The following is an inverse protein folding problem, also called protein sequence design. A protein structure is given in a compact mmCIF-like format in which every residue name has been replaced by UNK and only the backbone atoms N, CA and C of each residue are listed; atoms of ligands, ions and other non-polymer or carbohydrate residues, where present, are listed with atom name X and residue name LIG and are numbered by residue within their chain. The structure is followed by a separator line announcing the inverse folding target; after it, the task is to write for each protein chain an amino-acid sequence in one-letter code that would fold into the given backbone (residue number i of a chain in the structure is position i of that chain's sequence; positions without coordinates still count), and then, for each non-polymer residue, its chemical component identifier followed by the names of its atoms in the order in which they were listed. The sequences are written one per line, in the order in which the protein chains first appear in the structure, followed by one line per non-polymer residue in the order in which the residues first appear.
data_IF_451009956883
#
_entry.id   IF_451009956883
#
_cell.length_a   1.000
_cell.length_b   1.000
_cell.length_c   1.000
_cell.angle_alpha   90.00
_cell.angle_beta   90.00
_cell.angle_gamma   90.00
#
_symmetry.space_group_name_H-M   'P 1'
#
loop_
_entity.id
_entity.type
_entity.pdbx_description
1 polymer ?
#
# COMPACT_ATOMS: atom_id res chain seq x y z
N UNK A 1 -12.11 16.88 9.22
CA UNK A 1 -12.29 16.42 7.53
C UNK A 1 -11.11 15.74 7.63
N UNK A 2 -10.90 14.90 6.42
CA UNK A 2 -10.14 14.55 5.92
C UNK A 2 -9.65 14.99 4.43
N UNK A 3 -8.71 15.49 4.01
CA UNK A 3 -8.19 15.71 3.01
C UNK A 3 -6.77 14.02 2.30
N UNK A 4 -7.67 13.63 1.11
CA UNK A 4 -6.70 13.04 0.29
C UNK A 4 -5.91 13.57 -0.37
N UNK A 5 -4.68 13.20 -0.48
CA UNK A 5 -3.67 13.94 -2.01
C UNK A 5 -3.43 12.78 -2.56
N UNK A 6 -4.06 12.43 -3.89
CA UNK A 6 -4.31 11.49 -4.96
C UNK A 6 -3.10 11.53 -5.75
N UNK A 7 -2.10 10.55 -5.88
CA UNK A 7 -1.10 10.56 -6.63
C UNK A 7 0.02 11.38 -6.41
N UNK A 8 0.34 11.57 -5.47
CA UNK A 8 1.06 13.21 -5.20
C UNK A 8 2.67 12.97 -5.34
N UNK A 9 2.94 12.09 -5.34
CA UNK A 9 4.28 11.66 -5.91
C UNK A 9 4.73 12.03 -6.99
N UNK A 10 3.92 11.90 -8.36
CA UNK A 10 3.72 12.65 -9.28
C UNK A 10 3.41 14.34 -9.55
N UNK A 11 3.09 15.00 -8.59
CA UNK A 11 2.10 16.17 -8.65
C UNK A 11 3.73 17.27 -9.46
N UNK A 12 4.83 17.13 -8.83
CA UNK A 12 5.85 17.90 -9.78
C UNK A 12 6.44 17.28 -11.44
N UNK A 13 6.47 18.33 -12.08
CA UNK A 13 7.23 17.59 -13.72
C UNK A 13 8.34 18.48 -13.84
N UNK A 14 9.56 17.83 -13.83
CA UNK A 14 11.06 18.55 -14.52
C UNK A 14 11.43 17.88 -15.11
N UNK A 15 11.82 18.69 -16.47
CA UNK A 15 12.31 18.17 -17.52
C UNK A 15 13.75 17.17 -17.23
N UNK A 16 14.03 15.96 -17.53
CA UNK A 16 15.55 15.28 -17.49
C UNK A 16 15.31 14.45 -15.84
N UNK A 17 14.20 14.66 -15.29
CA UNK A 17 13.97 14.28 -14.42
C UNK A 17 13.29 12.50 -13.86
N UNK A 18 12.41 12.48 -13.03
CA UNK A 18 12.12 11.14 -12.92
C UNK A 18 11.01 11.18 -13.07
N UNK A 19 10.55 12.97 -12.59
CA UNK A 19 9.08 13.62 -11.97
C UNK A 19 8.30 12.29 -11.16
N UNK A 20 8.81 12.30 -9.68
CA UNK A 20 8.43 11.37 -8.99
C UNK A 20 8.97 11.83 -7.54
N UNK A 21 8.73 12.17 -6.44
CA UNK A 21 8.53 12.31 -5.10
C UNK A 21 10.07 13.38 -5.24
N UNK A 22 9.62 14.43 -6.16
CA UNK A 22 10.54 15.77 -6.16
C UNK A 22 10.67 16.66 -5.47
N UNK A 23 11.65 17.25 -4.98
CA UNK A 23 11.84 17.82 -3.61
C UNK A 23 10.76 19.33 -3.76
N UNK A 24 10.53 19.51 -5.43
CA UNK A 24 9.46 20.28 -5.26
C UNK A 24 7.91 19.98 -4.75
N UNK A 25 8.01 18.49 -4.62
CA UNK A 25 6.51 18.13 -4.78
C UNK A 25 6.05 18.07 -3.02
N UNK A 26 7.10 17.81 -2.10
CA UNK A 26 7.57 17.48 -0.60
C UNK A 26 7.35 19.15 -0.19
N UNK A 27 7.47 20.58 -0.89
CA UNK A 27 7.44 21.76 -0.60
C UNK A 27 6.12 22.22 -1.08
N UNK A 28 5.05 21.74 -2.18
CA UNK A 28 3.50 21.72 -1.85
C UNK A 28 3.06 20.89 -0.81
N UNK A 29 3.43 20.09 -0.91
CA UNK A 29 2.94 19.33 0.38
C UNK A 29 2.89 19.92 1.57
N UNK A 30 4.43 20.28 2.10
CA UNK A 30 4.76 21.25 3.65
C UNK A 30 3.21 22.51 3.38
N UNK A 31 3.22 23.34 2.13
CA UNK A 31 2.75 24.16 1.79
C UNK A 31 0.99 24.11 2.46
N UNK A 32 0.77 22.84 1.73
CA UNK A 32 -0.60 22.55 2.18
C UNK A 32 -0.94 22.20 3.37
N UNK A 33 0.20 21.43 4.48
CA UNK A 33 0.41 21.18 5.80
C UNK A 33 0.01 22.76 6.35
N UNK A 34 0.70 23.65 6.42
CA UNK A 34 0.61 24.72 6.79
C UNK A 34 -0.68 25.66 6.55
N UNK A 35 -1.17 25.35 5.45
CA UNK A 35 -2.39 25.77 5.06
C UNK A 35 -3.73 25.13 6.07
N UNK A 36 -3.49 23.69 5.95
CA UNK A 36 -4.48 23.29 6.53
C UNK A 36 -4.75 23.46 8.07
N UNK A 37 -3.31 22.74 8.76
CA UNK A 37 -3.21 23.68 10.14
C UNK A 37 -3.47 24.42 10.49
N UNK A 38 -3.78 26.01 9.97
CA UNK A 38 -3.93 27.35 10.09
C UNK A 38 -5.63 27.51 10.00
N UNK A 39 -6.09 26.91 8.73
CA UNK A 39 -7.46 27.02 8.71
C UNK A 39 -8.55 26.17 9.51
N UNK A 40 -7.87 25.15 9.39
CA UNK A 40 -8.65 23.86 10.21
C UNK A 40 -7.84 22.41 10.50
N UNK A 41 -7.25 23.24 12.07
CA UNK A 41 -6.40 22.09 12.63
C UNK A 41 -6.90 20.89 13.01
N UNK A 42 -8.27 20.22 12.95
CA UNK A 42 -8.89 19.34 13.42
C UNK A 42 -8.95 18.46 11.84
N UNK A 43 -8.19 19.05 10.78
CA UNK A 43 -8.54 18.35 9.92
C UNK A 43 -7.03 17.61 9.35
N UNK A 44 -7.25 16.67 8.78
CA UNK A 44 -6.14 15.65 8.39
C UNK A 44 -5.93 15.61 6.63
N UNK A 45 -4.71 15.53 6.55
CA UNK A 45 -4.08 15.40 5.03
C UNK A 45 -3.30 13.84 4.58
N UNK A 46 -4.32 13.49 3.88
CA UNK A 46 -3.74 11.76 3.53
C UNK A 46 -2.80 12.30 2.12
N UNK A 47 -1.74 11.37 2.34
CA UNK A 47 -1.13 11.60 0.89
C UNK A 47 -0.89 9.70 0.40
N UNK A 48 -1.06 9.95 -0.81
CA UNK A 48 -1.14 8.58 -1.58
C UNK A 48 -0.42 8.53 -2.38
N UNK A 49 0.58 7.86 -2.48
CA UNK A 49 1.93 7.98 -2.60
C UNK A 49 1.56 5.81 -3.23
N UNK A 50 1.63 5.19 -4.04
CA UNK A 50 2.08 3.66 -4.40
C UNK A 50 3.45 3.65 -5.16
N UNK A 51 4.46 3.50 -3.94
CA UNK A 51 5.60 3.87 -4.00
C UNK A 51 6.47 3.02 -2.71
N UNK A 52 7.96 2.57 -3.07
CA UNK A 52 8.83 1.54 -2.00
C UNK A 52 8.58 2.27 -0.44
N UNK A 53 8.56 1.63 0.54
CA UNK A 53 8.20 1.97 1.78
C UNK A 53 8.77 2.73 1.93
N UNK A 54 10.41 3.19 1.82
CA UNK A 54 11.43 3.63 2.01
C UNK A 54 11.17 5.78 1.41
N UNK A 55 10.61 5.36 0.18
CA UNK A 55 10.10 6.86 -0.52
C UNK A 55 8.91 7.22 0.01
N UNK A 56 7.92 6.40 0.18
CA UNK A 56 6.33 6.25 1.04
C UNK A 56 7.02 7.44 2.25
N UNK A 57 7.58 6.45 3.18
CA UNK A 57 8.30 7.18 4.34
C UNK A 57 8.40 8.56 4.57
N UNK A 58 8.54 9.49 3.53
CA UNK A 58 9.34 10.94 3.76
C UNK A 58 8.47 11.64 3.48
N UNK A 59 7.07 11.14 3.39
CA UNK A 59 6.09 12.06 3.35
C UNK A 59 5.48 12.31 4.12
N UNK A 60 5.89 11.77 5.47
CA UNK A 60 6.15 12.74 6.77
C UNK A 60 6.73 13.87 7.07
N UNK A 61 7.74 13.64 6.46
CA UNK A 61 8.65 15.21 6.22
C UNK A 61 9.41 15.12 8.09
N UNK A 62 8.95 16.17 8.55
CA UNK A 62 9.78 16.10 10.12
C UNK A 62 8.41 16.92 10.78
N UNK A 63 7.67 15.49 10.51
CA UNK A 63 6.20 15.86 11.05
C UNK A 63 5.23 17.14 10.65
N UNK A 64 5.45 17.68 9.21
CA UNK A 64 5.35 19.13 8.43
C UNK A 64 5.00 18.62 7.09
N UNK A 65 4.42 17.22 6.84
CA UNK A 65 4.16 16.90 5.73
C UNK A 65 2.67 16.61 5.78
N UNK A 66 2.68 15.01 5.49
CA UNK A 66 1.15 14.54 5.72
C UNK A 66 1.21 14.12 6.91
N UNK A 67 0.07 14.06 7.41
CA UNK A 67 -0.68 13.48 9.05
C UNK A 67 -0.67 12.16 8.91
N UNK A 68 -1.36 11.80 7.64
CA UNK A 68 -0.96 10.11 7.60
C UNK A 68 -0.35 9.82 6.33
N UNK A 69 -0.01 8.47 5.91
CA UNK A 69 0.66 7.87 4.67
C UNK A 69 -0.03 6.80 4.81
N UNK A 70 -0.85 6.37 3.23
CA UNK A 70 -0.96 5.03 2.66
C UNK A 70 0.11 3.93 3.32
N UNK A 71 -0.25 2.26 3.84
CA UNK A 71 0.89 1.61 3.85
C UNK A 71 0.83 0.78 2.92
N UNK A 72 1.20 1.15 1.90
CA UNK A 72 1.12 0.22 0.18
C UNK A 72 1.98 -0.56 0.47
N UNK A 73 2.57 -1.04 1.26
CA UNK A 73 3.68 -2.64 1.32
C UNK A 73 2.61 -3.47 1.82
N UNK A 74 1.50 -3.16 2.85
CA UNK A 74 1.11 -3.92 3.78
C UNK A 74 0.02 -4.75 3.05
N UNK A 75 -1.05 -4.48 1.85
CA UNK A 75 -1.68 -5.32 1.08
C UNK A 75 -1.03 -6.58 0.60
N UNK A 76 0.01 -5.99 -0.25
CA UNK A 76 0.70 -7.73 -0.89
C UNK A 76 1.29 -8.43 0.00
N UNK A 77 1.95 -7.93 0.81
CA UNK A 77 3.07 -8.55 1.95
C UNK A 77 2.32 -9.44 2.88
N UNK A 78 1.08 -8.75 3.38
CA UNK A 78 0.15 -9.59 4.14
C UNK A 78 -0.79 -10.89 3.60
N UNK A 79 -1.07 -10.76 1.89
CA UNK A 79 -1.78 -11.61 1.29
C UNK A 79 -0.91 -12.66 1.16
N UNK A 80 0.44 -12.08 0.55
CA UNK A 80 2.11 -13.27 0.67
C UNK A 80 1.91 -14.26 1.69
N UNK A 81 1.83 -13.51 2.85
CA UNK A 81 2.14 -14.03 3.88
C UNK A 81 1.07 -15.10 4.67
N UNK A 82 -0.09 -14.93 4.31
CA UNK A 82 -1.09 -15.70 4.45
C UNK A 82 -1.43 -16.77 3.81
N UNK A 83 -0.98 -16.86 2.35
CA UNK A 83 -0.73 -17.43 1.03
C UNK A 83 0.09 -19.02 1.52
N UNK A 84 1.46 -18.37 1.80
CA UNK A 84 2.45 -18.66 2.10
C UNK A 84 2.38 -19.66 3.39
N UNK A 85 1.65 -19.02 4.82
CA UNK A 85 1.74 -19.74 5.94
C UNK A 85 2.91 -19.01 6.77
N UNK A 86 3.81 -18.25 6.35
CA UNK A 86 5.00 -17.86 7.18
C UNK A 86 5.12 -16.39 7.23
N UNK A 87 5.55 -16.45 8.50
CA UNK A 87 4.97 -14.79 9.10
C UNK A 87 6.14 -14.43 9.46
N UNK A 88 7.24 -14.45 8.79
CA UNK A 88 8.69 -13.74 8.62
C UNK A 88 8.43 -12.48 7.61
N UNK A 89 7.24 -12.67 6.27
CA UNK A 89 7.34 -11.49 5.87
C UNK A 89 6.59 -10.42 6.61
N UNK A 90 5.46 -10.79 7.16
CA UNK A 90 5.08 -9.64 7.80
C UNK A 90 5.61 -9.26 8.57
N UNK A 91 6.58 -9.66 9.19
CA UNK A 91 7.75 -9.37 10.71
C UNK A 91 8.81 -8.91 10.09
N UNK A 92 8.80 -8.83 8.77
CA UNK A 92 10.30 -7.85 8.15
C UNK A 92 9.50 -6.97 7.61
N UNK A 93 8.35 -6.94 7.35
CA UNK A 93 7.96 -5.27 7.09
C UNK A 93 7.34 -4.50 8.15
N UNK A 94 7.36 -5.00 9.09
CA UNK A 94 6.49 -4.10 10.51
C UNK A 94 7.67 -3.94 11.46
N UNK A 95 9.52 -4.66 11.35
CA UNK A 95 10.51 -3.99 11.61
C UNK A 95 11.18 -3.18 10.52
N UNK A 96 10.94 -3.03 9.35
CA UNK A 96 11.19 -2.10 8.54
C UNK A 96 10.39 -0.96 8.71
N UNK A 97 9.61 -0.80 8.93
CA UNK A 97 8.92 0.61 9.27
C UNK A 97 9.01 1.18 10.31
N UNK A 98 9.71 2.72 10.05
CA UNK A 98 10.00 3.85 11.34
C UNK A 98 8.79 3.58 11.74
N UNK A 99 8.74 4.24 13.36
CA UNK A 99 7.73 4.42 14.34
C UNK A 99 6.85 5.68 13.86
N UNK A 100 5.49 5.72 13.54
CA UNK A 100 4.92 7.12 13.17
C UNK A 100 5.42 7.92 14.14
N UNK A 101 5.45 9.72 13.68
CA UNK A 101 6.05 10.63 14.43
C UNK A 101 4.85 10.88 15.62
N UNK A 102 4.83 11.73 16.46
CA UNK A 102 4.04 12.52 17.12
C UNK A 102 2.97 12.65 16.69
N UNK A 103 1.46 13.21 16.30
CA UNK A 103 0.77 13.60 15.23
C UNK A 103 0.74 13.03 13.62
N UNK A 104 1.54 12.03 13.51
CA UNK A 104 1.16 11.23 12.40
C UNK A 104 0.99 9.59 12.29
N UNK A 105 0.70 9.05 11.28
CA UNK A 105 -0.09 7.74 11.36
C UNK A 105 0.22 7.15 10.38
N UNK A 106 0.41 5.43 10.11
CA UNK A 106 -0.12 4.72 9.09
C UNK A 106 -1.33 4.65 8.78
N UNK A 107 -1.54 4.91 7.43
CA UNK A 107 -3.14 4.61 7.09
C UNK A 107 -3.13 2.72 6.39
N UNK A 108 -3.69 1.86 7.23
CA UNK A 108 -3.70 0.47 7.24
C UNK A 108 -4.57 0.30 6.14
N UNK A 109 -4.37 -0.72 4.80
CA UNK A 109 -5.67 -0.81 4.54
C UNK A 109 -5.18 -2.84 3.62
N UNK A 110 -6.10 -3.33 3.10
CA UNK A 110 -5.83 -4.52 2.82
C UNK A 110 -6.36 -4.90 1.46
N UNK A 111 -7.13 -3.76 0.62
CA UNK A 111 -8.10 -3.66 -0.27
C UNK A 111 -8.09 -2.24 -0.70
N UNK A 112 -8.25 -1.92 -1.77
CA UNK A 112 -8.67 -0.59 -2.52
C UNK A 112 -9.27 -0.69 -3.96
N UNK A 113 -9.80 0.33 -4.52
CA UNK A 113 -10.55 0.47 -5.71
C UNK A 113 -9.18 0.40 -6.88
N UNK A 114 -8.11 0.71 -6.16
CA UNK A 114 -7.03 0.97 -7.49
C UNK A 114 -6.35 -0.86 -7.73
N UNK A 115 -6.78 -1.41 -6.90
CA UNK A 115 -6.14 -3.20 -6.77
C UNK A 115 -5.43 -2.87 -5.62
N UNK A 116 -4.09 -4.43 -6.33
CA UNK A 116 -2.75 -4.64 -4.63
C UNK A 116 -1.67 -3.97 -5.52
N UNK A 117 -0.82 -2.89 -5.31
CA UNK A 117 0.55 -2.33 -5.76
C UNK A 117 1.51 -3.89 -5.50
N UNK A 118 2.05 -3.92 -6.76
CA UNK A 118 3.19 -4.58 -6.87
C UNK A 118 4.71 -3.70 -6.47
N UNK A 119 4.27 -2.71 -6.64
CA UNK A 119 5.58 -1.57 -6.75
C UNK A 119 6.32 -1.97 -5.15
N UNK A 120 5.30 -1.50 -3.71
CA UNK A 120 5.49 -1.24 -2.52
C UNK A 120 6.49 -2.88 -2.13
N UNK A 121 6.36 -3.73 -3.04
CA UNK A 121 6.99 -5.04 -2.60
C UNK A 121 8.05 -5.08 -2.82
N UNK A 122 8.73 -4.24 -3.96
CA UNK A 122 10.13 -4.16 -3.98
C UNK A 122 11.41 -4.11 -2.75
N UNK A 123 12.33 -5.27 -2.57
CA UNK A 123 12.97 -5.34 -1.95
C UNK A 123 12.48 -6.11 -0.42
N UNK A 124 11.46 -6.23 -0.66
CA UNK A 124 10.69 -7.27 0.42
C UNK A 124 10.34 -8.57 -0.14
N UNK A 125 9.70 -9.11 -0.90
CA UNK A 125 9.39 -10.22 -2.17
C UNK A 125 11.04 -10.40 -3.07
N UNK A 126 11.22 -11.32 -3.51
CA UNK A 126 12.30 -11.61 -4.46
C UNK A 126 11.23 -11.66 -6.12
N UNK A 127 11.79 -11.53 -6.94
CA UNK A 127 10.99 -11.61 -8.36
C UNK A 127 10.35 -12.73 -8.35
N UNK A 128 10.63 -13.94 -7.87
CA UNK A 128 10.54 -15.22 -7.80
C UNK A 128 8.70 -15.66 -7.30
N UNK A 129 9.05 -14.57 -6.00
CA UNK A 129 7.90 -14.41 -5.02
C UNK A 129 6.63 -13.70 -5.59
N UNK A 130 7.13 -12.48 -6.46
CA UNK A 130 6.34 -11.88 -7.26
C UNK A 130 5.52 -12.24 -8.01
N UNK A 131 6.08 -13.11 -9.16
CA UNK A 131 5.73 -14.16 -9.44
C UNK A 131 5.03 -15.34 -9.41
N UNK A 132 5.06 -15.83 -8.25
CA UNK A 132 4.14 -16.95 -7.58
C UNK A 132 2.95 -16.17 -7.19
N UNK A 133 3.01 -15.02 -6.78
CA UNK A 133 1.77 -14.35 -6.12
C UNK A 133 0.77 -13.72 -7.22
N UNK A 134 1.63 -13.59 -8.22
CA UNK A 134 1.02 -12.88 -9.74
C UNK A 134 0.37 -14.54 -10.08
N UNK A 135 0.99 -15.63 -10.34
CA UNK A 135 0.42 -16.38 -10.78
C UNK A 135 -0.68 -17.28 -9.66
N UNK A 136 -0.86 -16.72 -8.58
CA UNK A 136 -1.91 -17.60 -7.92
C UNK A 136 -3.22 -16.33 -7.60
N UNK A 137 -2.95 -15.49 -7.91
CA UNK A 137 -4.38 -14.14 -8.06
C UNK A 137 -4.34 -14.40 -9.59
N UNK A 138 -4.09 -14.92 -10.80
CA UNK A 138 -4.73 -15.19 -12.18
C UNK A 138 -5.50 -16.39 -11.69
N UNK A 139 -4.74 -17.41 -11.14
CA UNK A 139 -6.01 -18.69 -10.75
C UNK A 139 -7.05 -18.35 -10.12
N UNK A 140 -7.12 -17.66 -9.04
CA UNK A 140 -8.33 -17.29 -8.24
C UNK A 140 -8.93 -16.31 -9.00
N UNK A 141 -9.01 -15.89 -10.37
CA UNK A 141 -9.58 -15.24 -11.11
C UNK A 141 -9.51 -13.73 -11.10
N UNK A 142 -8.25 -13.39 -10.44
CA UNK A 142 -7.73 -12.01 -10.51
C UNK A 142 -7.00 -11.34 -12.06
N UNK A 143 -6.84 -10.18 -12.51
CA UNK A 143 -6.51 -10.06 -13.44
C UNK A 143 -4.73 -9.46 -13.15
N UNK A 144 -3.92 -8.97 -13.95
CA UNK A 144 -3.00 -8.40 -13.47
C UNK A 144 -2.45 -7.23 -14.36
N UNK A 145 -2.26 -5.98 -14.15
CA UNK A 145 -1.63 -4.37 -15.07
C UNK A 145 -0.42 -4.68 -15.05
N UNK A 146 0.16 -4.09 -16.16
CA UNK A 146 1.68 -3.83 -16.43
C UNK A 146 1.78 -2.47 -16.55
N UNK A 147 2.93 -2.04 -16.24
CA UNK A 147 3.88 -0.55 -16.81
C UNK A 147 4.92 -0.87 -17.34
N UNK A 148 4.92 0.03 -18.34
CA UNK A 148 6.54 -0.10 -18.99
C UNK A 148 7.59 0.78 -18.07
N UNK A 149 8.64 0.12 -18.12
CA UNK A 149 9.59 0.74 -16.91
C UNK A 149 10.50 1.21 -17.70
N UNK A 150 11.82 1.87 -17.44
CA UNK A 150 12.73 2.93 -17.66
C UNK A 150 13.67 2.58 -18.95
N UNK A 151 13.48 0.77 -19.04
CA UNK A 151 14.09 0.01 -20.38
C UNK A 151 12.94 -0.33 -21.32
N UNK A 152 11.97 0.31 -21.19
CA UNK A 152 10.68 0.30 -22.27
C UNK A 152 10.34 -1.44 -22.18
N UNK A 153 10.79 -2.28 -20.81
CA UNK A 153 10.11 -3.78 -20.29
C UNK A 153 8.71 -3.20 -20.12
N UNK A 154 8.18 -4.27 -20.00
CA UNK A 154 6.38 -4.63 -19.09
C UNK A 154 7.12 -5.19 -18.07
N UNK A 155 7.08 -4.27 -16.98
CA UNK A 155 6.75 -4.84 -15.41
C UNK A 155 5.36 -4.73 -14.94
N UNK A 156 5.15 -5.86 -14.09
CA UNK A 156 3.67 -6.14 -13.47
C UNK A 156 3.95 -4.79 -12.37
N UNK A 157 2.54 -4.05 -12.52
CA UNK A 157 1.96 -2.72 -11.85
C UNK A 157 1.14 -3.08 -10.00
N UNK A 158 0.16 -3.46 -10.61
CA UNK A 158 -1.05 -4.07 -10.07
C UNK A 158 -1.93 -5.34 -10.05
N UNK A 159 -2.43 -6.14 -9.44
CA UNK A 159 -2.85 -7.33 -8.95
C UNK A 159 -4.67 -6.68 -8.81
N UNK A 160 -5.79 -6.55 -10.07
CA UNK A 160 -7.12 -6.78 -9.76
C UNK A 160 -7.62 -7.86 -9.34
N UNK A 161 -8.06 -7.80 -8.12
CA UNK A 161 -9.02 -8.65 -7.73
C UNK A 161 -9.49 -9.02 -6.45
N UNK A 162 -10.79 -9.33 -6.10
CA UNK A 162 -11.29 -8.91 -4.70
C UNK A 162 -10.73 -9.41 -3.55
N UNK A 163 -10.76 -8.70 -2.40
CA UNK A 163 -9.54 -9.31 -1.35
C UNK A 163 -10.57 -11.03 -1.03
N UNK A 164 -11.75 -11.08 -1.02
CA UNK A 164 -12.51 -12.27 -0.52
C UNK A 164 -11.86 -13.43 -1.88
N UNK A 165 -11.84 -13.19 -3.00
CA UNK A 165 -11.00 -14.33 -4.09
C UNK A 165 -9.69 -14.21 -4.16
N UNK A 166 -9.00 -13.45 -3.72
CA UNK A 166 -7.57 -13.54 -3.10
C UNK A 166 -6.92 -14.57 -2.24
N UNK A 167 -8.24 -14.84 -0.75
CA UNK A 167 -7.69 -15.63 0.11
C UNK A 167 -8.12 -16.93 -0.42
N UNK A 168 -8.97 -17.18 -1.88
CA UNK A 168 -9.33 -19.02 -1.86
C UNK A 168 -8.60 -20.23 -1.65
N UNK A 169 -7.44 -19.38 -1.90
CA UNK A 169 -6.85 -21.19 -2.26
C UNK A 169 -5.17 -20.27 -1.52
N UNK A 170 -4.14 -21.58 -0.99
CA UNK A 170 -3.04 -20.95 -0.60
C UNK A 170 -2.07 -21.57 -1.62
N UNK A 171 -0.76 -21.23 -1.61
CA UNK A 171 0.10 -21.62 -2.36
C UNK A 171 0.40 -23.14 -3.23
N UNK A 172 -0.26 -23.74 -1.44
CA UNK A 172 -0.32 -25.22 -1.93
C UNK A 172 -1.73 -26.15 -2.03
N UNK A 173 -1.94 -24.85 -2.97
CA UNK A 173 -3.73 -25.73 -2.99
C UNK A 173 -4.90 -25.65 -2.27
N UNK A 174 -4.75 -25.74 -0.68
CA UNK A 174 -5.66 -25.54 0.19
C UNK A 174 -6.79 -24.89 0.09
N UNK A 175 -7.70 -24.71 0.08
CA UNK A 175 -9.61 -24.25 -0.21
C UNK A 175 -10.10 -24.05 1.38
N UNK A 176 -9.51 -25.35 2.10
CA UNK A 176 -10.35 -24.94 3.53
C UNK A 176 -9.67 -23.48 3.84
N UNK A 177 -10.68 -23.53 4.62
CA UNK A 177 -11.04 -21.72 5.76
C UNK A 177 -10.47 -20.80 4.99
N UNK A 178 -11.49 -20.43 3.63
CA UNK A 178 -11.18 -19.48 3.06
C UNK A 178 -11.90 -18.39 3.69
N UNK A 179 -12.90 -18.33 4.36
CA UNK A 179 -13.35 -17.62 5.38
C UNK A 179 -12.69 -16.87 6.28
N UNK A 180 -12.09 -17.88 6.95
CA UNK A 180 -11.53 -17.58 8.12
C UNK A 180 -9.72 -17.33 7.83
N UNK A 181 -9.10 -17.19 6.56
CA UNK A 181 -8.31 -16.34 6.41
C UNK A 181 -8.81 -15.30 5.52
N UNK A 182 -10.02 -14.62 5.08
CA UNK A 182 -10.43 -13.35 4.66
C UNK A 182 -10.68 -12.73 6.21
N UNK A 183 -11.21 -13.72 7.24
CA UNK A 183 -11.01 -12.71 8.70
C UNK A 183 -9.89 -12.22 9.16
N UNK A 184 -8.89 -13.20 8.90
CA UNK A 184 -7.78 -13.53 9.81
C UNK A 184 -6.94 -12.08 9.24
N UNK A 185 -6.71 -12.01 8.12
CA UNK A 185 -6.40 -11.15 7.36
C UNK A 185 -6.65 -9.00 7.59
N UNK A 186 -7.42 -9.17 8.31
CA UNK A 186 -8.52 -8.46 8.51
C UNK A 186 -8.37 -7.52 10.22
N UNK A 187 -7.85 -9.02 10.83
CA UNK A 187 -7.72 -8.77 12.07
C UNK A 187 -6.11 -8.81 12.22
N UNK A 188 -5.67 -8.99 11.32
CA UNK A 188 -4.41 -8.75 11.50
C UNK A 188 -3.57 -7.17 11.54
N UNK A 189 -4.61 -6.62 10.25
CA UNK A 189 -4.54 -5.17 9.81
C UNK A 189 -5.05 -4.87 11.29
N UNK A 190 -6.01 -4.64 12.09
CA UNK A 190 -6.95 -3.84 12.67
C UNK A 190 -5.83 -4.16 14.11
N UNK A 191 -4.57 -5.13 13.94
CA UNK A 191 -3.68 -5.38 15.08
C UNK A 191 -2.45 -4.65 15.24
N UNK A 192 -2.04 -3.51 14.26
CA UNK A 192 -1.43 -2.93 13.75
C UNK A 192 -1.63 -1.69 14.46
N UNK A 193 -0.62 -0.77 14.70
CA UNK A 193 -0.34 0.56 15.05
C UNK A 193 -0.53 1.41 13.75
N UNK A 194 -1.56 2.23 13.54
CA UNK A 194 -1.70 3.08 12.71
C UNK A 194 -3.67 3.44 12.60
N UNK A 195 -4.30 3.57 11.97
CA UNK A 195 -5.53 4.51 11.11
C UNK A 195 -6.19 2.59 10.50
N UNK A 196 -6.80 1.98 10.86
CA UNK A 196 -7.22 0.89 9.83
C UNK A 196 -8.05 1.53 8.89
N UNK A 197 -8.23 1.34 7.49
CA UNK A 197 -9.16 1.74 6.55
C UNK A 197 -9.78 0.15 6.01
N UNK A 198 -10.72 0.24 5.48
CA UNK A 198 -12.20 -0.85 5.65
C UNK A 198 -12.54 -0.25 3.67
N UNK A 199 -12.15 -1.46 2.82
CA UNK A 199 -12.97 -0.73 1.34
C UNK A 199 -14.25 -1.11 1.40
N UNK A 200 -15.09 -0.87 0.87
CA UNK A 200 -16.13 -0.95 1.15
C UNK A 200 -16.65 -2.52 0.50
N UNK A 201 -16.08 -3.01 -0.65
CA UNK A 201 -16.43 -4.03 -1.28
C UNK A 201 -15.81 -5.35 -0.08
N UNK A 202 -14.58 -5.30 0.85
CA UNK A 202 -14.08 -6.10 1.30
C UNK A 202 -14.80 -6.02 2.92
N UNK A 203 -15.92 -5.52 3.41
CA UNK A 203 -17.20 -5.21 4.01
C UNK A 203 -18.45 -6.68 3.74
N UNK A 204 -18.19 -6.44 2.33
CA UNK A 204 -19.35 -7.38 1.78
C UNK A 204 -18.88 -8.42 1.33
N UNK A 205 -17.83 -8.97 1.21
CA UNK A 205 -16.92 -9.78 0.35
C UNK A 205 -17.12 -9.85 -0.94
N UNK A 206 -17.03 -9.07 -1.78
CA UNK A 206 -17.47 -8.64 -2.98
C UNK A 206 -15.99 -7.74 -3.61
#
# INVERSE_FOLDING_TARGET
SVFRFDAVAFLWKKIGSSCVNLPETHEIVRLFRTVIDYLSPSAVLVTETNTPARENVTYFGNANEAHWIYNFSLPPILIYTILKGDSSYLEKLTMSLPPAQLGAAYLNFIASHDGIGLRPCEGMLSNNEIKKLISKMNENGGEVSYRTNKDNKKAPYEINISLFDAMQETFTGNKDFHFERFLCIHIIMLSLEGVPAFYIHSLFGT
#
